data_IF_062324148023
#
_entry.id   IF_062324148023
#
_cell.length_a   1.000
_cell.length_b   1.000
_cell.length_c   1.000
_cell.angle_alpha   90.00
_cell.angle_beta   90.00
_cell.angle_gamma   90.00
#
_symmetry.space_group_name_H-M   'P 1'
#
loop_
_entity.id
_entity.type
_entity.pdbx_description
1 polymer ?
#
# COMPACT_ATOMS: atom_id res chain seq x y z
N UNK A 1 -6.70 -12.15 -2.96
CA UNK A 1 -5.86 -11.63 -2.44
C UNK A 1 -4.88 -12.19 -3.01
N UNK A 2 -3.68 -11.06 -2.63
CA UNK A 2 -2.40 -11.25 -3.18
C UNK A 2 -2.00 -12.58 -3.18
N UNK A 3 -0.13 -12.75 -3.27
CA UNK A 3 0.37 -13.63 -3.21
C UNK A 3 1.17 -13.85 -1.38
N UNK A 4 0.67 -14.68 -0.76
CA UNK A 4 1.14 -14.45 0.86
C UNK A 4 2.80 -14.10 1.11
N UNK A 5 3.64 -14.35 0.07
CA UNK A 5 5.12 -13.93 -0.11
C UNK A 5 5.12 -12.99 -0.78
N UNK A 6 4.16 -12.26 -1.38
CA UNK A 6 4.57 -11.39 -2.79
C UNK A 6 5.05 -9.73 -1.87
N UNK A 7 4.71 -9.37 -0.77
CA UNK A 7 5.97 -8.68 -0.24
C UNK A 7 7.40 -8.48 0.08
N UNK A 8 7.63 -9.71 0.34
CA UNK A 8 9.08 -10.71 0.01
C UNK A 8 9.98 -10.81 -1.65
N UNK A 9 8.97 -11.34 -2.49
CA UNK A 9 9.12 -11.65 -3.69
C UNK A 9 9.55 -10.31 -4.61
N UNK A 10 8.55 -9.24 -4.28
CA UNK A 10 8.37 -8.18 -5.06
C UNK A 10 9.27 -6.88 -4.40
N UNK A 11 9.62 -6.05 -4.81
CA UNK A 11 10.16 -5.01 -3.96
C UNK A 11 9.20 -3.93 -4.25
N UNK A 12 8.98 -2.91 -3.62
CA UNK A 12 7.78 -2.14 -3.60
C UNK A 12 8.40 -0.97 -5.20
N UNK A 13 7.74 -0.56 -4.96
CA UNK A 13 7.57 0.32 -6.44
C UNK A 13 6.53 1.12 -6.60
N UNK A 14 7.35 2.81 -6.98
CA UNK A 14 6.75 3.59 -6.60
C UNK A 14 6.40 4.04 -8.35
N UNK A 15 4.86 4.88 -8.37
CA UNK A 15 4.70 5.62 -9.87
C UNK A 15 5.79 6.88 -10.09
N UNK A 16 6.68 6.64 -11.16
CA UNK A 16 6.98 7.69 -11.64
C UNK A 16 6.87 9.11 -11.65
N UNK A 17 6.90 9.99 -11.16
CA UNK A 17 6.84 11.43 -11.30
C UNK A 17 7.08 12.10 -12.84
N UNK A 18 6.14 12.91 -13.43
CA UNK A 18 6.40 13.96 -14.07
C UNK A 18 7.53 14.45 -14.21
N UNK A 19 8.62 14.76 -15.42
CA UNK A 19 9.81 15.57 -15.29
C UNK A 19 9.83 16.80 -14.06
N UNK A 20 10.33 17.01 -13.42
CA UNK A 20 10.53 18.12 -12.79
C UNK A 20 10.80 19.68 -13.51
N UNK A 21 10.63 19.55 -14.68
CA UNK A 21 11.18 20.94 -15.80
C UNK A 21 10.32 21.26 -16.66
N UNK A 22 8.68 20.48 -16.70
CA UNK A 22 7.80 20.36 -16.97
C UNK A 22 6.98 20.45 -15.88
N UNK A 23 6.44 20.19 -15.03
CA UNK A 23 5.55 20.02 -13.74
C UNK A 23 5.54 21.45 -13.14
N UNK A 24 6.50 22.33 -13.24
CA UNK A 24 7.00 23.50 -12.90
C UNK A 24 6.20 24.70 -13.82
N UNK A 25 5.86 24.37 -14.62
CA UNK A 25 5.43 25.05 -15.95
C UNK A 25 3.40 25.22 -15.73
N UNK A 26 3.12 23.93 -15.43
CA UNK A 26 1.54 23.85 -15.55
C UNK A 26 1.39 23.58 -13.97
N UNK A 27 -0.22 23.40 -13.78
CA UNK A 27 -1.00 22.43 -12.07
C UNK A 27 -1.49 21.24 -12.62
N UNK A 28 -1.30 20.51 -13.78
CA UNK A 28 -2.00 19.59 -14.21
C UNK A 28 -1.22 18.05 -12.72
N UNK A 29 -1.45 17.16 -12.81
CA UNK A 29 -0.97 15.84 -12.07
C UNK A 29 0.37 16.00 -11.86
N UNK A 30 0.72 15.44 -10.96
CA UNK A 30 2.56 15.31 -11.09
C UNK A 30 2.94 14.00 -11.17
N UNK A 31 2.04 12.98 -11.02
CA UNK A 31 2.38 11.87 -11.48
C UNK A 31 1.83 11.19 -13.49
N UNK A 32 2.91 10.44 -13.73
CA UNK A 32 2.90 9.42 -14.88
C UNK A 32 1.83 8.61 -14.65
N UNK A 33 0.55 8.20 -16.05
CA UNK A 33 -0.09 7.47 -16.38
C UNK A 33 0.93 6.17 -15.56
N UNK A 34 -0.60 5.73 -14.90
CA UNK A 34 -0.50 4.45 -14.05
C UNK A 34 -0.04 3.05 -14.63
N UNK A 35 0.61 1.74 -14.91
CA UNK A 35 0.88 0.84 -15.09
C UNK A 35 0.18 0.02 -14.47
N UNK A 36 -0.64 -0.40 -15.35
CA UNK A 36 -1.80 -1.42 -14.41
C UNK A 36 -1.42 -2.93 -13.64
N UNK A 37 -0.01 -3.29 -14.42
CA UNK A 37 0.34 -4.42 -14.34
C UNK A 37 1.80 -4.51 -12.55
N UNK A 38 2.12 -3.04 -13.40
CA UNK A 38 2.50 -2.65 -12.15
C UNK A 38 1.75 -2.23 -10.13
N UNK A 39 0.72 -1.53 -10.43
CA UNK A 39 -0.47 -1.82 -9.70
C UNK A 39 -0.83 -2.93 -8.99
N UNK A 40 -0.92 -4.35 -10.31
CA UNK A 40 -1.61 -5.61 -9.64
C UNK A 40 -0.60 -6.19 -8.71
N UNK A 41 0.86 -5.92 -9.46
CA UNK A 41 2.09 -6.81 -8.19
C UNK A 41 2.15 -5.94 -7.23
N UNK A 42 2.22 -4.42 -7.16
CA UNK A 42 2.38 -3.91 -5.88
C UNK A 42 1.11 -4.53 -4.79
N UNK A 43 0.01 -4.52 -5.43
CA UNK A 43 -1.37 -5.00 -4.96
C UNK A 43 -1.00 -6.11 -4.37
N UNK A 44 -0.49 -6.85 -5.26
CA UNK A 44 -0.07 -8.44 -5.21
C UNK A 44 0.75 -8.86 -3.24
N UNK A 45 1.30 -7.08 -2.87
CA UNK A 45 2.02 -7.73 -1.30
C UNK A 45 1.54 -7.55 -0.84
N UNK A 46 0.25 -7.36 -0.07
CA UNK A 46 -1.01 -7.13 0.79
C UNK A 46 -0.53 -9.08 1.25
N UNK A 47 -0.45 -8.67 2.85
CA UNK A 47 -0.21 -9.88 3.78
C UNK A 47 -1.36 -10.72 4.25
N UNK A 48 -2.52 -9.87 3.51
CA UNK A 48 -3.76 -10.29 4.06
C UNK A 48 -4.07 -11.01 5.78
N UNK A 49 -3.59 -9.74 6.40
CA UNK A 49 -2.78 -10.00 8.34
C UNK A 49 -4.07 -10.24 9.10
N UNK A 50 -5.58 -10.66 8.40
CA UNK A 50 -6.27 -11.01 9.68
C UNK A 50 -6.97 -9.25 10.13
N UNK A 51 -5.92 -9.17 11.55
CA UNK A 51 -6.38 -7.90 11.82
C UNK A 51 -5.36 -7.06 11.41
N UNK A 52 -5.73 -6.06 10.37
CA UNK A 52 -4.86 -5.13 9.68
C UNK A 52 -4.59 -3.68 10.14
N UNK A 53 -3.33 -3.50 10.75
CA UNK A 53 -3.22 -2.16 10.93
C UNK A 53 -3.25 -1.13 9.71
N UNK A 54 -3.26 -1.34 8.40
CA UNK A 54 -3.69 -0.59 7.50
C UNK A 54 -4.99 0.11 7.51
N UNK A 55 -5.83 -0.55 8.47
CA UNK A 55 -7.38 -0.05 8.77
C UNK A 55 -7.55 1.18 9.42
N UNK A 56 -6.65 0.90 10.33
CA UNK A 56 -6.30 2.10 12.08
C UNK A 56 -5.89 3.18 11.79
N UNK A 57 -6.50 4.05 12.24
CA UNK A 57 -5.86 5.40 12.63
C UNK A 57 -4.90 5.61 13.38
N UNK A 58 -5.41 4.47 14.86
CA UNK A 58 -4.24 4.37 16.04
C UNK A 58 -2.89 3.51 15.96
N UNK A 59 -3.40 2.15 15.37
CA UNK A 59 -2.57 1.19 15.08
C UNK A 59 -3.07 0.09 16.15
N UNK A 60 -2.09 -0.85 16.55
CA UNK A 60 -3.10 -1.75 17.55
C UNK A 60 -3.16 -1.12 18.78
N UNK A 61 -4.52 -1.01 18.80
CA UNK A 61 -5.58 -1.19 19.80
C UNK A 61 -5.43 -2.22 20.24
N UNK A 62 -4.50 -2.66 21.35
CA UNK A 62 -4.38 -4.05 21.51
C UNK A 62 -5.68 -5.01 21.82
N UNK A 63 -5.23 -6.40 20.88
CA UNK A 63 -6.23 -7.41 21.84
C UNK A 63 -6.37 -7.42 23.01
N UNK A 64 -7.86 -6.53 23.39
CA UNK A 64 -7.61 -6.75 24.88
C UNK A 64 -8.13 -8.54 25.11
N UNK A 65 -6.82 -9.03 25.80
CA UNK A 65 -6.56 -10.04 26.09
C UNK A 65 -8.22 -10.81 27.04
N UNK A 66 -8.74 -11.06 26.26
CA UNK A 66 -10.25 -11.81 26.52
C UNK A 66 -10.39 -11.55 28.40
N UNK A 67 -10.70 -10.17 28.30
CA UNK A 67 -10.99 -9.89 29.91
C UNK A 67 -12.65 -10.54 29.77
N UNK A 68 -12.61 -12.24 30.15
CA UNK A 68 -14.40 -12.01 31.03
C UNK A 68 -15.37 -12.43 30.22
N UNK A 69 -15.68 -13.30 29.20
CA UNK A 69 -16.65 -14.04 29.32
C UNK A 69 -16.62 -15.66 30.44
N UNK A 70 -17.31 -15.63 31.38
CA UNK A 70 -17.24 -16.62 32.02
C UNK A 70 -17.12 -17.80 31.63
#
# INVERSE_FOLDING_TARGET
MGKATGFKEFKRVVEPYRPAKERVLDFKEIYTEHDENNLGTQASRCMDCGVPFCQSNEGFSGVQPYSGME
#
